data_IF_655260674245
#
_entry.id   IF_655260674245
#
_cell.length_a   1.000
_cell.length_b   1.000
_cell.length_c   1.000
_cell.angle_alpha   90.00
_cell.angle_beta   90.00
_cell.angle_gamma   90.00
#
_symmetry.space_group_name_H-M   'P 1'
#
loop_
_entity.id
_entity.type
_entity.pdbx_description
1 polymer ?
#
# COMPACT_ATOMS: atom_id res chain seq x y z
N UNK A 1 -8.34 -8.43 21.15
CA UNK A 1 -8.27 -9.63 21.01
C UNK A 1 -9.13 -10.55 20.00
N UNK A 2 -9.39 -10.52 19.22
CA UNK A 2 -10.36 -11.36 18.27
C UNK A 2 -10.65 -12.57 18.38
N UNK A 3 -12.04 -12.92 18.72
CA UNK A 3 -12.07 -14.04 19.27
C UNK A 3 -12.27 -15.30 18.38
N UNK A 4 -12.95 -14.80 16.91
CA UNK A 4 -12.90 -15.43 15.80
C UNK A 4 -12.00 -14.76 14.51
N UNK A 5 -11.01 -15.49 14.54
CA UNK A 5 -9.64 -16.01 13.28
C UNK A 5 -10.58 -15.95 12.20
N UNK A 6 -11.60 -16.22 11.60
CA UNK A 6 -11.92 -16.14 10.52
C UNK A 6 -12.85 -15.09 9.77
N UNK A 7 -13.70 -14.60 11.03
CA UNK A 7 -13.91 -13.00 10.93
C UNK A 7 -13.54 -12.04 9.94
N UNK A 8 -12.21 -12.03 9.98
CA UNK A 8 -11.25 -10.80 8.91
C UNK A 8 -11.55 -11.85 7.59
N UNK A 9 -11.64 -13.02 7.19
CA UNK A 9 -11.96 -12.73 5.98
C UNK A 9 -13.07 -12.36 5.34
N UNK A 10 -14.12 -11.82 6.20
CA UNK A 10 -15.41 -11.11 5.83
C UNK A 10 -15.53 -9.78 5.07
N UNK A 11 -14.02 -8.98 5.54
CA UNK A 11 -13.35 -7.88 5.15
C UNK A 11 -12.28 -7.97 4.23
N UNK A 12 -13.16 -7.79 2.70
CA UNK A 12 -11.92 -7.88 1.05
C UNK A 12 -12.13 -6.40 0.33
N UNK A 13 -11.49 -6.37 -0.24
CA UNK A 13 -11.37 -6.04 -1.37
C UNK A 13 -10.22 -6.59 -2.60
N UNK A 14 -10.96 -5.99 -3.51
CA UNK A 14 -10.17 -6.18 -4.92
C UNK A 14 -8.91 -5.31 -5.13
N UNK A 15 -7.55 -5.91 -5.07
CA UNK A 15 -6.01 -4.72 -5.20
C UNK A 15 -6.66 -3.94 -6.24
N UNK A 16 -7.46 -3.98 -7.31
CA UNK A 16 -7.36 -3.03 -8.67
C UNK A 16 -8.29 -1.60 -8.44
N UNK A 17 -9.30 -2.31 -7.39
CA UNK A 17 -10.13 -1.52 -7.23
C UNK A 17 -9.68 -0.36 -5.45
N UNK A 18 -9.03 -0.88 -4.99
CA UNK A 18 -7.76 0.05 -3.95
C UNK A 18 -6.83 0.90 -4.67
N UNK A 19 -6.61 0.21 -5.68
CA UNK A 19 -5.50 1.36 -6.42
C UNK A 19 -6.29 2.16 -7.23
N UNK A 20 -7.87 2.03 -8.05
CA UNK A 20 -8.27 3.18 -8.37
C UNK A 20 -9.07 4.04 -7.32
N UNK A 21 -9.22 3.80 -6.33
CA UNK A 21 -9.96 4.12 -5.16
C UNK A 21 -8.41 5.38 -4.78
N UNK A 22 -7.72 5.41 -4.68
CA UNK A 22 -6.75 5.81 -4.55
C UNK A 22 -6.21 6.88 -5.83
N UNK A 23 -6.09 6.49 -6.88
CA UNK A 23 -6.04 7.34 -8.12
C UNK A 23 -7.46 8.35 -8.22
N UNK A 24 -8.38 7.92 -7.88
CA UNK A 24 -9.78 8.92 -7.74
C UNK A 24 -9.07 10.14 -6.47
N UNK A 25 -8.59 9.35 -5.47
CA UNK A 25 -8.36 10.53 -4.45
C UNK A 25 -7.55 11.65 -4.47
N UNK A 26 -6.13 11.14 -5.71
CA UNK A 26 -5.22 11.90 -6.21
C UNK A 26 -6.01 13.08 -7.39
N UNK A 27 -6.06 12.74 -8.07
CA UNK A 27 -7.09 13.23 -9.40
C UNK A 27 -7.94 13.98 -9.53
N UNK A 28 -8.90 13.77 -8.74
CA UNK A 28 -10.52 13.87 -8.22
C UNK A 28 -10.38 14.93 -7.31
N UNK A 29 -12.03 15.81 -7.27
CA UNK A 29 -12.32 16.23 -5.89
C UNK A 29 -13.19 15.46 -5.40
N UNK A 30 -12.83 14.73 -4.42
CA UNK A 30 -14.13 13.46 -3.92
C UNK A 30 -15.06 14.28 -2.72
N UNK A 31 -14.45 15.27 -1.94
CA UNK A 31 -15.36 15.76 -1.05
C UNK A 31 -15.26 17.42 -1.20
N UNK A 32 -16.50 17.64 -0.67
CA UNK A 32 -17.48 19.22 -0.43
C UNK A 32 -15.76 20.30 -0.38
N UNK A 33 -15.80 19.54 1.00
CA UNK A 33 -14.60 20.19 1.88
C UNK A 33 -12.93 19.56 1.11
N UNK A 34 -12.40 20.19 0.71
CA UNK A 34 -11.07 19.55 -0.18
C UNK A 34 -10.09 19.74 1.21
N UNK A 35 -10.27 20.51 2.76
CA UNK A 35 -9.31 20.32 3.88
C UNK A 35 -9.38 18.95 4.22
N UNK A 36 -10.50 18.27 4.01
CA UNK A 36 -10.29 17.10 4.38
C UNK A 36 -9.80 15.89 3.24
N UNK A 37 -9.75 16.13 2.22
CA UNK A 37 -8.58 15.44 1.04
C UNK A 37 -7.50 15.66 1.31
N UNK A 38 -7.04 17.24 1.20
CA UNK A 38 -5.59 17.16 1.74
C UNK A 38 -5.23 16.42 2.90
N UNK A 39 -5.80 16.34 4.09
CA UNK A 39 -5.68 15.41 5.15
C UNK A 39 -5.35 14.65 5.04
N UNK A 40 -6.29 13.43 4.17
CA UNK A 40 -5.76 12.36 3.72
C UNK A 40 -4.67 11.86 3.33
N UNK A 41 -4.44 13.02 2.09
CA UNK A 41 -2.88 12.74 1.29
C UNK A 41 -1.83 12.83 2.05
N UNK A 42 -2.20 14.18 3.26
CA UNK A 42 -1.01 14.47 4.01
C UNK A 42 -0.78 13.38 4.96
N UNK A 43 -2.09 12.54 5.54
CA UNK A 43 -1.63 11.74 6.63
C UNK A 43 -1.00 10.00 6.15
N UNK A 44 -1.65 9.93 4.74
CA UNK A 44 -0.74 8.76 4.10
C UNK A 44 0.62 8.93 3.92
N UNK A 45 1.07 10.55 3.48
CA UNK A 45 2.23 10.78 2.54
C UNK A 45 3.09 10.85 4.13
N UNK A 46 2.59 11.25 5.20
CA UNK A 46 3.30 10.63 7.03
C UNK A 46 3.16 9.82 7.61
N UNK A 47 2.78 8.75 6.60
CA UNK A 47 2.86 7.06 7.23
C UNK A 47 4.32 6.70 7.42
N UNK A 48 4.24 6.30 8.50
CA UNK A 48 5.78 5.64 8.93
C UNK A 48 5.52 4.07 9.55
N UNK A 49 4.54 3.56 9.21
CA UNK A 49 4.35 2.16 9.60
C UNK A 49 5.14 1.22 8.00
N UNK A 50 5.13 -0.15 8.13
CA UNK A 50 5.53 -0.48 7.44
C UNK A 50 6.81 -0.21 6.44
N UNK A 51 7.72 0.53 6.84
CA UNK A 51 9.08 0.98 5.86
C UNK A 51 9.70 -0.15 5.10
N UNK A 52 9.80 -1.34 5.29
CA UNK A 52 10.18 -2.49 4.36
C UNK A 52 9.21 -2.85 3.83
N UNK A 53 7.98 -2.33 3.43
CA UNK A 53 6.95 -2.77 2.18
C UNK A 53 7.16 -1.99 1.07
N UNK A 54 6.24 -1.34 0.85
CA UNK A 54 6.14 -0.21 -0.40
C UNK A 54 6.90 0.84 -0.55
N UNK A 55 7.84 1.70 0.28
CA UNK A 55 8.04 2.68 0.46
C UNK A 55 9.77 2.44 0.48
N UNK A 56 10.26 1.29 1.18
CA UNK A 56 11.82 1.05 0.88
C UNK A 56 12.38 0.61 -0.06
N UNK A 57 11.80 0.64 -1.23
CA UNK A 57 13.32 0.62 -2.23
C UNK A 57 12.42 2.22 -2.64
N UNK A 58 11.61 3.01 -2.59
CA UNK A 58 11.72 4.62 -2.77
C UNK A 58 12.50 5.20 -2.38
N UNK A 59 12.84 4.81 -0.90
CA UNK A 59 13.56 5.70 0.13
C UNK A 59 15.10 6.39 -0.49
N UNK A 60 15.45 6.22 -1.76
CA UNK A 60 17.02 6.66 -2.21
C UNK A 60 16.48 7.54 -3.48
N UNK A 61 15.30 7.96 -3.84
CA UNK A 61 14.48 7.48 -5.56
C UNK A 61 14.26 9.08 -5.56
N UNK A 62 14.01 9.87 -4.74
CA UNK A 62 13.94 11.40 -4.66
C UNK A 62 12.01 11.14 -4.97
N UNK A 63 11.31 10.19 -5.00
CA UNK A 63 10.22 9.74 -5.56
C UNK A 63 9.26 10.06 -3.80
N UNK A 64 8.50 10.53 -3.97
CA UNK A 64 6.85 10.93 -2.73
C UNK A 64 5.81 9.73 -2.84
N UNK A 65 5.79 9.36 -1.41
CA UNK A 65 5.31 7.98 -1.60
C UNK A 65 4.07 8.39 -0.46
N UNK A 66 2.61 8.43 -0.82
CA UNK A 66 1.61 8.13 0.26
C UNK A 66 0.75 6.91 1.00
N UNK A 67 1.55 6.02 1.71
CA UNK A 67 0.56 4.58 1.91
C UNK A 67 -0.20 4.22 2.90
N UNK A 68 -0.78 3.12 3.03
CA UNK A 68 -1.20 2.73 4.20
C UNK A 68 -1.15 1.37 4.15
N UNK A 69 -0.73 1.00 5.66
CA UNK A 69 -0.69 -0.58 5.92
C UNK A 69 -1.68 -1.42 6.27
N UNK A 70 -1.74 -2.61 5.91
CA UNK A 70 -2.95 -3.65 6.73
C UNK A 70 -2.18 -4.62 7.25
N UNK A 71 -2.33 -5.03 8.45
CA UNK A 71 -1.46 -6.26 8.86
C UNK A 71 -2.54 -7.14 9.34
N UNK A 72 -2.86 -8.50 9.37
CA UNK A 72 -3.81 -9.20 10.41
C UNK A 72 -2.35 -10.02 11.16
N UNK A 73 -3.07 -11.03 12.09
CA UNK A 73 -2.18 -12.22 12.55
C UNK A 73 -2.32 -13.20 12.31
N UNK A 74 -1.79 -14.48 12.81
CA UNK A 74 -1.63 -15.48 12.22
C UNK A 74 -2.91 -16.65 12.55
N UNK A 75 -2.99 -17.46 11.61
CA UNK A 75 -4.12 -17.72 11.42
C UNK A 75 -3.52 -19.34 12.18
N UNK A 76 -4.56 -20.49 12.31
CA UNK A 76 -4.44 -21.86 13.33
C UNK A 76 -3.59 -22.82 12.35
N UNK A 77 -3.31 -22.38 11.06
CA UNK A 77 -1.93 -23.00 10.60
C UNK A 77 -0.41 -22.38 10.47
N UNK A 78 -0.82 -21.30 11.34
CA UNK A 78 0.41 -20.21 11.25
C UNK A 78 0.71 -19.56 10.19
N UNK A 79 0.02 -19.36 9.04
CA UNK A 79 -0.13 -18.19 8.02
C UNK A 79 0.12 -16.89 8.72
N UNK A 80 0.27 -15.99 8.38
CA UNK A 80 -0.20 -13.92 7.83
C UNK A 80 -1.32 -14.43 7.52
N UNK A 81 -2.52 -13.99 7.91
CA UNK A 81 -4.19 -13.62 7.57
C UNK A 81 -4.25 -12.82 6.50
N UNK A 82 -3.27 -11.90 6.07
CA UNK A 82 -2.98 -10.54 5.74
C UNK A 82 -1.87 -9.88 6.06
N UNK A 83 -1.18 -9.29 4.87
CA UNK A 83 0.05 -8.44 4.61
C UNK A 83 -0.46 -7.64 3.72
N UNK A 84 -0.47 -6.28 3.95
CA UNK A 84 -0.84 -5.78 2.89
C UNK A 84 -0.39 -4.37 2.57
N UNK A 85 -0.12 -3.53 1.64
CA UNK A 85 0.11 -2.13 1.59
C UNK A 85 -0.20 -1.08 0.30
N UNK A 86 -1.17 -0.32 0.61
CA UNK A 86 -1.70 0.28 -0.72
C UNK A 86 -1.26 1.86 -0.88
N UNK A 87 -0.95 2.37 -2.07
CA UNK A 87 -0.31 4.00 -2.39
C UNK A 87 -0.22 4.44 -3.37
N UNK A 88 -0.13 5.65 -3.48
CA UNK A 88 0.06 6.85 -4.27
C UNK A 88 2.00 7.02 -4.72
N UNK A 89 2.33 7.06 -5.60
CA UNK A 89 3.96 7.09 -5.45
C UNK A 89 3.73 8.70 -6.78
N UNK A 90 4.83 10.02 -6.39
CA UNK A 90 4.78 10.85 -7.08
C UNK A 90 5.92 10.75 -7.83
N UNK A 91 6.27 10.63 -8.71
CA UNK A 91 7.93 10.70 -9.61
C UNK A 91 8.69 12.05 -9.32
N UNK A 92 10.03 12.00 -9.42
CA UNK A 92 10.57 13.29 -9.33
C UNK A 92 10.30 14.17 -10.43
N UNK A 93 9.60 13.16 -11.79
CA UNK A 93 9.54 14.22 -13.09
C UNK A 93 8.07 14.58 -12.75
N UNK A 94 6.75 14.66 -11.88
CA UNK A 94 5.99 15.05 -11.55
C UNK A 94 5.01 13.55 -12.02
N UNK A 95 5.12 12.88 -12.97
CA UNK A 95 4.48 11.80 -13.07
C UNK A 95 4.05 11.30 -11.84
N UNK A 96 2.80 10.51 -12.03
CA UNK A 96 2.35 9.35 -10.65
C UNK A 96 1.93 8.04 -10.89
N UNK A 97 1.76 7.60 -9.95
CA UNK A 97 0.70 5.86 -10.14
C UNK A 97 0.37 5.55 -9.12
N UNK A 98 -0.32 4.54 -9.43
CA UNK A 98 -0.78 3.95 -7.34
C UNK A 98 -1.13 3.14 -7.40
N UNK A 99 -1.00 2.12 -6.58
CA UNK A 99 -0.16 0.43 -6.12
C UNK A 99 -0.72 -0.01 -5.13
N UNK A 100 -1.52 -1.05 -5.15
CA UNK A 100 -1.76 -1.79 -4.15
C UNK A 100 -1.48 -3.56 -4.21
N UNK A 101 -1.19 -3.69 -3.18
CA UNK A 101 0.16 -4.91 -2.48
C UNK A 101 -1.07 -5.96 -1.49
N UNK A 102 -2.07 -6.82 -1.97
CA UNK A 102 -2.39 -7.64 -1.02
C UNK A 102 -1.51 -9.31 -0.46
N UNK A 103 -1.23 -9.59 -0.17
CA UNK A 103 -0.56 -10.93 0.41
C UNK A 103 -1.80 -11.13 1.49
N UNK A 104 -2.18 -12.51 1.34
CA UNK A 104 -3.07 -12.94 1.47
C UNK A 104 -2.62 -15.00 2.45
N UNK A 105 -2.38 -15.22 3.25
CA UNK A 105 -2.33 -16.31 4.36
C UNK A 105 -0.89 -16.95 3.34
N UNK A 106 0.13 -15.88 3.94
CA UNK A 106 1.74 -16.21 3.67
C UNK A 106 2.26 -17.29 4.81
N UNK A 107 2.62 -18.49 4.42
CA UNK A 107 3.53 -19.41 5.27
C UNK A 107 4.88 -18.81 5.40
N UNK A 108 5.45 -17.94 4.86
CA UNK A 108 6.26 -16.82 5.17
C UNK A 108 6.85 -16.57 6.07
N UNK A 109 8.08 -15.97 6.64
CA UNK A 109 7.81 -15.08 7.62
C UNK A 109 7.31 -13.74 7.35
N UNK A 110 7.37 -13.11 8.23
CA UNK A 110 6.87 -11.29 7.80
C UNK A 110 7.98 -10.53 7.29
N UNK A 111 9.11 -10.68 7.50
CA UNK A 111 10.34 -10.16 7.34
C UNK A 111 10.34 -9.95 5.36
N UNK A 112 9.71 -11.82 5.25
CA UNK A 112 10.00 -12.19 3.75
C UNK A 112 8.94 -11.62 3.49
N UNK A 113 7.90 -11.90 3.59
CA UNK A 113 6.50 -11.69 3.15
C UNK A 113 6.30 -9.52 2.41
N UNK A 114 7.47 -8.80 4.08
CA UNK A 114 7.02 -7.66 3.64
C UNK A 114 8.59 -7.22 2.55
N UNK A 115 9.56 -8.35 2.14
CA UNK A 115 10.48 -8.03 0.85
C UNK A 115 9.47 -8.37 -0.25
N UNK A 116 8.69 -9.11 -0.12
CA UNK A 116 7.99 -9.60 -1.70
C UNK A 116 7.02 -8.58 -2.40
N UNK A 117 6.67 -7.73 -1.06
CA UNK A 117 5.84 -6.73 -1.09
C UNK A 117 6.52 -4.92 -1.79
N UNK A 118 8.57 -5.18 -1.23
CA UNK A 118 8.94 -4.24 -1.63
C UNK A 118 9.78 -4.67 -2.93
N UNK A 119 9.85 -5.57 -3.29
CA UNK A 119 10.38 -6.21 -4.62
C UNK A 119 9.15 -5.80 -5.57
N UNK A 120 7.67 -5.92 -5.42
CA UNK A 120 6.42 -5.07 -6.04
C UNK A 120 7.01 -3.94 -6.69
N UNK A 121 7.23 -3.38 -5.63
CA UNK A 121 6.85 -1.55 -5.89
C UNK A 121 8.39 -1.57 -6.23
N UNK A 122 9.51 -1.70 -6.38
CA UNK A 122 10.81 -2.00 -6.94
C UNK A 122 10.80 -2.01 -8.51
N UNK A 123 10.05 -3.29 -8.80
CA UNK A 123 9.52 -3.27 -10.16
C UNK A 123 8.94 -2.55 -10.59
N UNK A 124 7.66 -1.78 -10.38
CA UNK A 124 6.58 -0.84 -10.34
C UNK A 124 7.60 0.21 -10.51
N UNK A 125 8.16 0.70 -9.68
CA UNK A 125 8.87 2.02 -10.08
C UNK A 125 9.90 1.70 -11.42
N UNK A 126 10.52 1.04 -11.80
CA UNK A 126 11.75 0.91 -12.09
C UNK A 126 10.92 0.91 -13.76
N UNK A 127 9.57 0.36 -13.68
CA UNK A 127 8.48 0.12 -14.94
C UNK A 127 8.65 1.59 -15.46
N UNK A 128 7.70 2.47 -14.44
CA UNK A 128 7.47 4.01 -14.45
C UNK A 128 8.75 5.06 -14.85
N UNK A 129 9.78 4.78 -14.47
CA UNK A 129 10.57 5.39 -14.38
C UNK A 129 11.27 5.68 -16.34
N UNK A 130 10.85 4.32 -17.08
CA UNK A 130 11.61 4.75 -18.20
C UNK A 130 10.04 4.16 -19.08
N UNK A 131 9.05 4.90 -18.69
CA UNK A 131 8.30 5.57 -19.56
C UNK A 131 8.10 6.81 -20.22
N UNK A 132 9.11 7.37 -20.87
CA UNK A 132 9.01 8.46 -21.50
C UNK A 132 7.72 9.37 -22.29
#
# INVERSE_FOLDING_TARGET
>A
MHRDLTACYRNWSHPLDAARLLEMLITRPLFRDASLQEFIIRTMTGCNTGPERLPKPLAATGAVIGHKTGSGDRNSTGALIGTNDIGFVQLPDGRHYTIAVFVKDSQESLQETERIIAEASDIVYRYMERQE
#
